data_IF_800918180691
#
_entry.id   IF_800918180691
#
_cell.length_a   1.000
_cell.length_b   1.000
_cell.length_c   1.000
_cell.angle_alpha   90.00
_cell.angle_beta   90.00
_cell.angle_gamma   90.00
#
_symmetry.space_group_name_H-M   'P 1'
#
loop_
_entity.id
_entity.type
_entity.pdbx_description
1 polymer ?
#
# COMPACT_ATOMS: atom_id res chain seq x y z
N UNK A 1 -14.05 8.01 -29.34
CA UNK A 1 -13.14 7.05 -28.87
C UNK A 1 -12.24 6.53 -29.68
N UNK A 2 -11.05 6.88 -30.05
CA UNK A 2 -10.03 6.58 -30.88
C UNK A 2 -9.53 5.21 -30.20
N UNK A 3 -10.03 4.15 -32.09
CA UNK A 3 -9.87 2.82 -31.33
C UNK A 3 -8.16 2.56 -31.43
N UNK A 4 -7.25 2.25 -30.63
CA UNK A 4 -5.78 1.65 -30.52
C UNK A 4 -5.87 0.63 -31.41
N UNK A 5 -5.19 0.86 -32.63
CA UNK A 5 -4.92 -0.63 -33.78
C UNK A 5 -4.13 -1.45 -33.03
N UNK A 6 -4.33 -2.19 -33.05
CA UNK A 6 -4.19 -3.62 -32.51
C UNK A 6 -3.70 -4.14 -31.13
N UNK A 7 -4.52 -5.21 -30.66
CA UNK A 7 -4.98 -5.17 -29.37
C UNK A 7 -4.34 -5.66 -28.48
N UNK A 8 -3.84 -4.48 -27.73
CA UNK A 8 -2.06 -4.97 -26.85
C UNK A 8 -3.22 -5.11 -26.19
N UNK A 9 -2.86 -6.38 -25.05
CA UNK A 9 -3.55 -6.51 -23.57
C UNK A 9 -3.27 -5.44 -22.98
N UNK A 10 -3.92 -5.82 -21.65
CA UNK A 10 -4.06 -4.96 -21.00
C UNK A 10 -2.80 -4.74 -20.04
N UNK A 11 -2.15 -5.97 -19.82
CA UNK A 11 -1.07 -6.25 -19.62
C UNK A 11 0.56 -5.66 -19.89
N UNK A 12 0.24 -5.43 -21.36
CA UNK A 12 1.65 -5.04 -21.96
C UNK A 12 1.36 -3.45 -22.23
N UNK A 13 -0.18 -2.89 -22.13
CA UNK A 13 -0.14 -1.59 -21.76
C UNK A 13 0.24 -1.06 -20.53
N UNK A 14 0.25 -1.72 -19.23
CA UNK A 14 0.77 -1.62 -18.57
C UNK A 14 2.07 -1.19 -18.29
N UNK A 15 2.53 -2.45 -19.03
CA UNK A 15 4.40 -1.97 -19.44
C UNK A 15 4.95 -1.53 -19.91
N UNK A 16 4.36 -0.95 -21.08
CA UNK A 16 4.98 -0.15 -21.49
C UNK A 16 5.00 1.30 -20.84
N UNK A 17 3.86 1.88 -20.16
CA UNK A 17 3.71 2.64 -18.83
C UNK A 17 4.61 2.46 -17.65
N UNK A 18 5.00 1.44 -17.20
CA UNK A 18 6.24 1.39 -16.58
C UNK A 18 7.42 1.76 -17.02
N UNK A 19 7.78 1.62 -18.57
CA UNK A 19 9.20 1.53 -18.80
C UNK A 19 9.22 3.13 -19.92
N UNK A 20 8.39 3.42 -19.87
CA UNK A 20 8.06 5.00 -20.80
C UNK A 20 8.82 6.00 -20.32
N UNK A 21 9.38 6.54 -21.47
CA UNK A 21 9.92 8.58 -20.84
C UNK A 21 8.97 9.07 -20.72
N UNK A 22 9.23 10.66 -20.35
CA UNK A 22 8.82 11.64 -19.58
C UNK A 22 7.82 11.90 -21.23
N UNK A 23 8.39 12.11 -22.27
CA UNK A 23 7.68 12.76 -23.62
C UNK A 23 6.51 11.90 -23.87
N UNK A 24 6.74 10.67 -23.83
CA UNK A 24 5.50 9.48 -24.29
C UNK A 24 4.63 9.68 -23.21
N UNK A 25 4.76 9.49 -21.37
CA UNK A 25 4.25 9.70 -20.79
C UNK A 25 2.35 11.06 -20.82
N UNK A 26 3.64 12.03 -21.43
CA UNK A 26 2.77 13.75 -21.70
C UNK A 26 2.00 13.18 -22.70
N UNK A 27 2.50 12.92 -23.44
CA UNK A 27 1.36 12.16 -25.02
C UNK A 27 0.29 11.62 -24.33
N UNK A 28 0.66 10.34 -23.89
CA UNK A 28 -0.64 9.51 -23.17
C UNK A 28 -1.48 10.26 -22.28
N UNK A 29 -0.92 11.08 -21.02
CA UNK A 29 -2.22 12.41 -20.69
C UNK A 29 -2.81 12.87 -21.73
N UNK A 30 -2.32 13.37 -22.09
CA UNK A 30 -3.01 14.75 -22.95
C UNK A 30 -3.83 13.45 -24.22
N UNK A 31 -3.63 13.05 -24.59
CA UNK A 31 -4.27 12.37 -25.37
C UNK A 31 -5.36 11.82 -24.80
N UNK A 32 -5.59 10.61 -24.04
CA UNK A 32 -6.43 10.08 -22.79
C UNK A 32 -6.93 10.20 -21.67
N UNK A 33 -6.65 11.34 -21.07
CA UNK A 33 -6.83 11.75 -19.75
C UNK A 33 -7.42 13.44 -20.13
N UNK A 34 -8.63 13.53 -19.52
CA UNK A 34 -9.47 14.81 -19.33
C UNK A 34 -8.81 15.81 -18.13
N UNK A 35 -7.79 16.89 -18.54
CA UNK A 35 -7.17 17.64 -17.91
C UNK A 35 -7.35 18.17 -16.85
N UNK A 36 -8.91 18.13 -16.50
CA UNK A 36 -9.13 18.42 -15.43
C UNK A 36 -9.14 17.59 -13.98
N UNK A 37 -8.59 16.10 -14.40
CA UNK A 37 -8.61 14.95 -13.73
C UNK A 37 -6.99 14.69 -13.35
N UNK A 38 -6.00 15.69 -14.05
CA UNK A 38 -4.72 15.66 -13.97
C UNK A 38 -4.50 16.59 -12.43
N UNK A 39 -3.43 16.22 -11.52
CA UNK A 39 -2.90 17.17 -10.32
C UNK A 39 -2.12 17.64 -11.26
N UNK A 40 -1.82 18.45 -12.34
CA UNK A 40 -0.92 19.10 -13.13
C UNK A 40 -0.34 20.42 -12.33
N UNK A 41 -0.89 21.45 -11.26
CA UNK A 41 -0.49 22.07 -10.58
C UNK A 41 0.71 21.25 -9.46
N UNK A 42 0.49 20.18 -8.71
CA UNK A 42 1.20 19.54 -7.61
C UNK A 42 2.38 18.91 -8.81
N UNK A 43 2.02 18.34 -10.17
CA UNK A 43 3.10 17.79 -10.82
C UNK A 43 4.34 18.14 -11.12
N UNK A 44 4.11 19.69 -11.98
CA UNK A 44 4.84 20.72 -12.63
C UNK A 44 5.66 21.33 -11.20
N UNK A 45 5.32 20.91 -9.97
CA UNK A 45 6.62 21.68 -9.10
C UNK A 45 7.50 20.56 -8.54
N UNK A 46 7.56 19.36 -9.40
CA UNK A 46 8.54 18.14 -9.02
C UNK A 46 9.25 18.48 -9.70
N UNK A 47 10.76 17.46 -9.72
CA UNK A 47 11.95 17.10 -10.16
C UNK A 47 11.52 16.50 -11.97
N UNK A 48 12.13 15.97 -12.69
CA UNK A 48 11.64 15.40 -13.63
C UNK A 48 11.70 14.24 -13.64
N UNK A 49 12.75 13.55 -12.81
CA UNK A 49 12.28 12.10 -12.67
C UNK A 49 11.26 11.77 -11.54
N UNK A 50 10.58 12.81 -10.93
CA UNK A 50 9.15 12.64 -9.81
C UNK A 50 8.23 12.94 -10.72
N UNK A 51 8.22 13.44 -11.60
CA UNK A 51 7.08 14.37 -12.78
C UNK A 51 6.92 12.66 -13.57
N UNK A 52 8.13 12.12 -14.21
CA UNK A 52 7.90 10.90 -14.98
C UNK A 52 7.07 9.39 -13.69
N UNK A 53 7.40 9.60 -12.31
CA UNK A 53 6.89 8.35 -11.43
C UNK A 53 5.53 8.75 -11.45
N UNK A 54 5.36 10.30 -11.08
CA UNK A 54 3.89 10.84 -11.25
C UNK A 54 3.09 10.33 -11.89
N UNK A 55 3.56 10.38 -13.25
CA UNK A 55 2.73 10.06 -14.43
C UNK A 55 2.56 8.64 -14.59
N UNK A 56 3.72 8.13 -14.67
CA UNK A 56 3.51 6.68 -14.47
C UNK A 56 2.45 6.39 -13.27
N UNK A 57 2.31 6.59 -12.26
CA UNK A 57 1.46 6.27 -11.34
C UNK A 57 0.02 6.78 -11.75
N UNK A 58 -0.44 7.77 -11.98
CA UNK A 58 -1.46 8.16 -12.62
C UNK A 58 -1.87 7.13 -13.74
N UNK A 59 -1.63 7.48 -14.77
CA UNK A 59 -1.41 6.41 -15.83
C UNK A 59 -2.02 5.23 -15.30
N UNK A 60 -1.63 4.02 -14.74
CA UNK A 60 -1.39 3.37 -14.39
C UNK A 60 -2.57 2.87 -13.84
N UNK A 61 -2.96 3.64 -12.67
CA UNK A 61 -4.37 3.51 -12.13
C UNK A 61 -5.57 3.91 -13.23
N UNK A 62 -4.97 5.14 -13.86
CA UNK A 62 -6.62 5.58 -14.64
C UNK A 62 -6.73 4.13 -15.83
N UNK A 63 -6.17 3.65 -16.42
CA UNK A 63 -5.77 2.73 -17.69
C UNK A 63 -6.78 1.49 -17.09
N UNK A 64 -5.85 1.14 -15.64
CA UNK A 64 -6.53 -0.14 -15.44
C UNK A 64 -8.04 -0.42 -14.52
N UNK A 65 -8.47 1.01 -14.34
CA UNK A 65 -9.94 0.90 -13.78
C UNK A 65 -10.75 1.49 -14.93
N UNK A 66 -9.59 1.51 -16.19
CA UNK A 66 -11.14 1.98 -17.61
C UNK A 66 -10.98 3.64 -17.54
N UNK A 67 -10.37 4.20 -16.67
CA UNK A 67 -10.70 5.67 -16.92
C UNK A 67 -11.73 6.11 -15.93
N UNK A 68 -12.13 5.18 -14.50
CA UNK A 68 -13.08 5.29 -13.55
C UNK A 68 -12.21 5.92 -12.39
N UNK A 69 -10.92 6.15 -12.36
CA UNK A 69 -10.19 6.51 -11.12
C UNK A 69 -8.79 7.09 -11.53
N UNK A 70 -8.54 8.68 -11.30
CA UNK A 70 -7.88 9.63 -11.44
C UNK A 70 -6.92 9.97 -10.05
N UNK A 71 -5.83 9.15 -9.66
CA UNK A 71 -5.02 9.43 -8.45
C UNK A 71 -4.76 11.27 -8.10
N UNK A 72 -5.56 11.57 -7.27
CA UNK A 72 -5.58 12.56 -6.60
C UNK A 72 -4.15 13.15 -6.04
N UNK A 73 -3.58 14.39 -5.81
CA UNK A 73 -2.44 14.69 -5.81
C UNK A 73 -2.14 14.16 -3.67
N UNK A 74 -2.80 14.20 -3.00
CA UNK A 74 -2.02 13.24 -1.58
C UNK A 74 -1.64 11.78 -2.54
N UNK A 75 -2.82 11.12 -2.59
CA UNK A 75 -2.59 9.43 -3.40
C UNK A 75 -0.91 9.68 -3.79
N UNK A 76 -0.49 10.64 -5.07
CA UNK A 76 0.58 11.15 -5.73
C UNK A 76 1.23 10.97 -4.45
N UNK A 77 1.23 12.02 -3.65
CA UNK A 77 2.16 12.30 -2.81
C UNK A 77 2.92 11.25 -1.91
N UNK A 78 1.91 10.63 -1.85
CA UNK A 78 2.37 9.19 -0.29
C UNK A 78 3.11 8.58 -1.20
N UNK A 79 2.14 8.29 -2.73
CA UNK A 79 2.77 7.01 -3.46
C UNK A 79 4.21 7.39 -3.66
N UNK A 80 4.40 8.61 -4.05
CA UNK A 80 5.60 9.06 -4.56
C UNK A 80 7.09 8.57 -3.23
N UNK A 81 6.87 9.53 -2.19
CA UNK A 81 7.22 8.86 -0.93
C UNK A 81 7.82 8.04 -0.77
N UNK A 82 6.85 6.87 -0.76
CA UNK A 82 7.22 5.45 -0.78
C UNK A 82 7.92 5.25 -1.69
N UNK A 83 7.68 5.23 -2.86
CA UNK A 83 8.50 4.99 -3.75
C UNK A 83 10.25 5.61 -3.99
N UNK A 84 10.44 7.09 -3.07
CA UNK A 84 11.64 7.35 -2.67
C UNK A 84 12.42 6.62 -1.16
N UNK A 85 11.83 5.42 -1.21
CA UNK A 85 12.06 4.86 0.07
C UNK A 85 11.78 5.49 1.54
N UNK A 86 11.14 6.01 1.36
CA UNK A 86 10.83 7.13 2.46
C UNK A 86 9.87 6.90 3.06
N UNK A 87 9.36 6.33 4.66
CA UNK A 87 8.10 6.08 5.25
C UNK A 87 7.33 6.87 5.06
N UNK A 88 5.56 6.39 5.15
CA UNK A 88 4.70 7.21 5.21
C UNK A 88 3.62 7.30 5.67
N UNK A 89 2.69 8.50 6.48
CA UNK A 89 1.33 8.34 7.34
C UNK A 89 1.08 9.33 6.40
N UNK A 90 -0.86 8.92 5.76
CA UNK A 90 -1.87 8.89 5.51
C UNK A 90 -2.91 9.33 6.12
N UNK A 91 -3.20 10.37 6.66
CA UNK A 91 -4.32 11.06 7.54
C UNK A 91 -5.36 11.58 6.82
N UNK A 92 -6.35 10.44 6.35
CA UNK A 92 -7.50 11.09 5.46
C UNK A 92 -8.96 10.41 5.76
N UNK A 93 -9.68 10.86 5.89
CA UNK A 93 -11.00 10.46 6.23
C UNK A 93 -11.50 9.49 5.31
N UNK A 94 -12.80 8.83 6.22
CA UNK A 94 -13.10 7.92 5.08
C UNK A 94 -13.81 7.96 3.57
N UNK A 95 -13.34 7.28 2.66
CA UNK A 95 -13.91 8.02 1.67
C UNK A 95 -12.82 8.99 0.56
N UNK A 96 -11.73 9.32 1.06
CA UNK A 96 -10.61 10.02 0.74
C UNK A 96 -9.97 9.14 -0.09
N UNK A 97 -9.99 7.74 -0.24
CA UNK A 97 -8.86 7.07 -1.59
C UNK A 97 -7.83 6.45 -1.15
N UNK A 98 -7.43 6.43 0.60
CA UNK A 98 -6.68 5.94 1.09
C UNK A 98 -5.86 4.38 0.05
N UNK A 99 -6.45 3.43 -0.20
CA UNK A 99 -6.65 2.36 -0.84
C UNK A 99 -6.00 2.53 -2.30
N UNK A 100 -6.33 3.34 -2.84
CA UNK A 100 -5.45 3.67 -4.10
C UNK A 100 -4.26 3.75 -4.00
N UNK A 101 -3.62 4.06 -2.89
CA UNK A 101 -2.14 4.50 -2.95
C UNK A 101 -1.57 3.08 -2.56
N UNK A 102 -2.12 1.84 -2.14
CA UNK A 102 -1.40 0.95 -2.21
C UNK A 102 -1.55 0.24 -3.50
N UNK A 103 -2.68 0.25 -4.34
CA UNK A 103 -2.62 -0.07 -5.69
C UNK A 103 -1.85 0.63 -6.46
N UNK A 104 -1.45 1.96 -6.37
CA UNK A 104 -0.65 2.53 -7.49
C UNK A 104 0.77 2.21 -6.91
N UNK A 105 1.15 2.08 -6.03
CA UNK A 105 2.95 1.22 -5.87
C UNK A 105 2.74 -0.08 -6.20
N UNK A 106 1.97 -0.90 -5.96
CA UNK A 106 2.01 -2.41 -6.64
C UNK A 106 1.63 -2.09 -8.15
N UNK A 107 0.52 -1.26 -8.56
CA UNK A 107 1.06 -1.24 -10.18
C UNK A 107 2.30 -0.48 -10.77
N UNK A 108 3.00 0.27 -10.06
CA UNK A 108 4.10 0.60 -10.45
C UNK A 108 4.81 -0.64 -10.54
N UNK A 109 5.26 -1.47 -9.57
CA UNK A 109 6.30 -2.65 -9.62
C UNK A 109 5.89 -3.62 -10.81
N UNK A 110 6.98 -4.14 -11.48
CA UNK A 110 6.97 -5.02 -12.28
C UNK A 110 6.39 -6.33 -11.75
N UNK A 111 5.80 -7.14 -12.95
CA UNK A 111 4.89 -8.33 -12.14
C UNK A 111 5.75 -9.17 -11.51
N UNK A 112 7.47 -9.05 -11.63
CA UNK A 112 8.14 -9.91 -11.42
C UNK A 112 8.94 -9.37 -10.14
N UNK A 113 8.42 -8.18 -9.75
CA UNK A 113 9.18 -7.97 -8.57
C UNK A 113 8.49 -7.94 -7.33
N UNK A 114 8.50 -8.86 -6.66
CA UNK A 114 8.21 -9.03 -5.30
C UNK A 114 6.68 -9.16 -5.02
N UNK A 115 6.61 -9.26 -3.41
CA UNK A 115 5.23 -9.13 -3.47
C UNK A 115 5.22 -8.17 -2.18
N UNK A 116 3.47 -7.08 -2.00
CA UNK A 116 3.37 -6.45 -0.73
C UNK A 116 2.53 -6.88 0.45
N UNK A 117 2.34 -6.89 1.43
CA UNK A 117 1.84 -6.55 2.75
C UNK A 117 0.56 -5.66 3.20
N UNK A 118 -0.26 -6.04 3.17
CA UNK A 118 -1.30 -5.03 3.92
C UNK A 118 -2.03 -5.72 4.91
N UNK A 119 -1.53 -4.93 6.31
CA UNK A 119 -1.95 -5.27 7.54
C UNK A 119 -3.31 -4.61 7.87
N UNK A 120 -4.46 -5.14 7.88
CA UNK A 120 -5.55 -4.89 8.58
C UNK A 120 -6.34 -5.87 9.19
N UNK A 121 -7.49 -4.58 10.13
CA UNK A 121 -7.91 -5.28 11.14
C UNK A 121 -8.96 -6.23 11.10
N UNK A 122 -9.98 -6.02 10.10
CA UNK A 122 -11.33 -6.84 10.26
C UNK A 122 -11.20 -8.27 9.38
N UNK A 123 -11.51 -9.54 9.82
CA UNK A 123 -11.70 -10.16 8.88
C UNK A 123 -12.38 -9.98 7.90
N UNK A 124 -13.77 -9.44 7.79
CA UNK A 124 -14.83 -9.71 7.14
C UNK A 124 -14.32 -8.56 6.05
N UNK A 125 -14.10 -7.70 6.65
CA UNK A 125 -13.70 -6.42 5.23
C UNK A 125 -11.98 -7.34 4.37
N UNK A 126 -11.39 -8.11 5.07
CA UNK A 126 -10.43 -8.07 4.02
C UNK A 126 -10.60 -9.11 3.40
N UNK A 127 -11.32 -9.97 2.98
CA UNK A 127 -11.75 -10.46 2.05
C UNK A 127 -12.84 -9.89 0.45
N UNK A 128 -13.81 -8.52 1.01
CA UNK A 128 -14.22 -7.57 0.30
C UNK A 128 -12.92 -6.99 -0.25
N UNK A 129 -11.97 -6.50 0.30
CA UNK A 129 -10.87 -5.91 -0.04
C UNK A 129 -9.43 -6.48 -1.06
N UNK A 130 -9.61 -7.58 -0.75
CA UNK A 130 -8.79 -8.33 -1.59
C UNK A 130 -9.65 -8.79 -2.93
N UNK A 131 -11.25 -8.83 -3.21
CA UNK A 131 -11.51 -9.25 -4.22
C UNK A 131 -11.83 -7.94 -5.02
N UNK A 132 -11.50 -6.37 -4.13
CA UNK A 132 -11.64 -5.24 -4.77
C UNK A 132 -10.34 -5.17 -5.84
N UNK A 133 -9.29 -5.40 -5.09
CA UNK A 133 -7.78 -5.17 -5.65
C UNK A 133 -7.92 -6.25 -6.97
N UNK A 134 -8.27 -7.50 -6.67
CA UNK A 134 -8.11 -8.74 -7.96
C UNK A 134 -9.35 -8.04 -9.52
N UNK A 135 -10.56 -7.76 -8.97
CA UNK A 135 -11.59 -7.06 -9.94
C UNK A 135 -11.52 -5.81 -10.34
N UNK A 136 -10.91 -4.56 -9.87
CA UNK A 136 -10.70 -3.53 -10.06
C UNK A 136 -9.62 -2.65 -10.55
N UNK A 137 -8.38 -2.97 -9.70
CA UNK A 137 -6.89 -3.34 -10.38
C UNK A 137 -6.01 -4.41 -11.04
N UNK A 138 -6.76 -5.37 -10.95
CA UNK A 138 -5.84 -6.87 -11.57
C UNK A 138 -5.01 -6.79 -10.45
N UNK A 139 -4.76 -6.82 -9.66
CA UNK A 139 -4.12 -6.89 -8.43
C UNK A 139 -4.46 -8.54 -8.31
N UNK A 140 -3.24 -9.54 -8.50
CA UNK A 140 -3.72 -11.12 -7.39
C UNK A 140 -3.73 -10.71 -6.08
N UNK A 141 -4.64 -10.44 -5.41
CA UNK A 141 -4.85 -10.18 -4.08
C UNK A 141 -5.52 -11.11 -3.37
N UNK A 142 -4.78 -11.72 -2.09
CA UNK A 142 -5.44 -12.98 -1.27
C UNK A 142 -5.81 -12.37 0.15
N UNK A 143 -6.66 -12.27 0.73
CA UNK A 143 -6.93 -12.28 2.38
C UNK A 143 -5.89 -13.36 2.92
N UNK A 144 -5.27 -13.26 3.92
CA UNK A 144 -4.29 -14.00 4.67
C UNK A 144 -5.03 -14.39 5.97
N UNK A 145 -5.85 -15.27 6.73
CA UNK A 145 -6.57 -15.60 8.07
C UNK A 145 -6.83 -17.26 8.13
N UNK A 146 -7.28 -17.71 9.06
CA UNK A 146 -7.83 -19.07 9.51
C UNK A 146 -7.76 -19.48 8.67
N UNK A 147 -9.39 -19.06 7.51
CA UNK A 147 -9.98 -20.15 6.53
C UNK A 147 -8.71 -20.47 5.61
N UNK A 148 -7.77 -19.87 5.21
CA UNK A 148 -6.62 -19.94 4.39
C UNK A 148 -6.29 -21.14 4.20
N UNK A 149 -6.59 -21.75 2.97
CA UNK A 149 -5.50 -23.53 2.49
C UNK A 149 -4.85 -24.02 3.72
N UNK A 150 -4.78 -25.09 3.97
CA UNK A 150 -3.49 -25.52 4.48
C UNK A 150 -2.84 -26.55 3.59
N UNK A 151 -3.23 -26.57 2.42
CA UNK A 151 -2.91 -27.32 1.38
C UNK A 151 -1.24 -26.98 0.96
N UNK A 152 -0.05 -27.39 0.70
CA UNK A 152 1.27 -27.22 0.66
C UNK A 152 1.45 -26.70 -1.08
N UNK A 153 0.38 -27.75 -2.35
CA UNK A 153 0.35 -27.09 -2.98
C UNK A 153 0.06 -25.88 -3.49
N UNK A 154 -1.46 -25.27 -2.48
CA UNK A 154 -1.92 -24.12 -2.96
C UNK A 154 -0.30 -23.01 -2.24
N UNK A 155 0.34 -23.11 -1.50
CA UNK A 155 0.79 -22.11 -0.97
C UNK A 155 2.25 -22.18 -1.81
N UNK A 156 2.95 -23.04 -2.29
CA UNK A 156 4.19 -23.12 -2.78
C UNK A 156 3.50 -22.64 -4.84
N UNK A 157 2.23 -22.63 -5.05
CA UNK A 157 1.47 -22.28 -6.61
C UNK A 157 1.54 -20.83 -6.07
N UNK A 158 0.75 -20.18 -4.92
CA UNK A 158 0.06 -19.60 -4.97
C UNK A 158 0.70 -18.21 -4.24
N UNK A 159 1.52 -18.82 -3.76
CA UNK A 159 1.95 -17.43 -2.08
C UNK A 159 3.55 -18.00 -2.50
N UNK A 160 4.20 -19.09 -1.88
CA UNK A 160 6.16 -18.86 -1.89
C UNK A 160 6.42 -20.44 -1.90
N UNK A 161 7.00 -21.00 -2.88
CA UNK A 161 7.43 -22.09 -3.05
C UNK A 161 8.78 -22.28 -2.29
N UNK A 162 9.01 -23.21 -1.11
CA UNK A 162 9.62 -22.89 0.31
C UNK A 162 11.24 -23.76 -0.48
N UNK A 163 11.22 -24.57 -1.30
CA UNK A 163 11.84 -26.06 -1.76
C UNK A 163 12.99 -25.10 -2.76
N UNK A 164 11.92 -24.37 -3.74
CA UNK A 164 12.58 -23.50 -5.16
C UNK A 164 13.15 -22.21 -4.70
N UNK A 165 12.20 -21.67 -3.45
CA UNK A 165 12.79 -20.14 -3.06
C UNK A 165 12.20 -19.41 -4.22
N UNK A 166 10.67 -19.58 -4.78
CA UNK A 166 10.37 -18.92 -6.02
C UNK A 166 8.64 -18.36 -5.42
N UNK A 167 8.70 -17.03 -6.28
CA UNK A 167 7.53 -16.30 -5.62
C UNK A 167 6.27 -17.22 -6.46
N UNK A 168 5.00 -17.46 -5.94
CA UNK A 168 4.29 -17.80 -6.17
C UNK A 168 3.32 -16.68 -7.29
N UNK A 169 1.96 -16.96 -8.06
CA UNK A 169 0.75 -15.95 -8.44
C UNK A 169 0.74 -14.35 -8.20
N UNK A 170 0.10 -14.29 -6.21
CA UNK A 170 0.21 -13.88 -5.64
C UNK A 170 0.76 -12.64 -5.45
N UNK A 171 0.36 -11.06 -5.50
CA UNK A 171 1.46 -9.95 -5.23
C UNK A 171 0.86 -9.00 -4.38
N UNK A 172 -0.02 -9.13 -3.65
CA UNK A 172 -0.64 -8.39 -2.47
C UNK A 172 -1.21 -9.52 -1.32
N UNK A 173 -1.16 -9.38 -0.47
CA UNK A 173 -1.31 -10.46 0.91
C UNK A 173 -1.53 -9.02 1.87
N UNK A 174 -3.17 -9.20 2.19
CA UNK A 174 -4.19 -8.47 2.92
C UNK A 174 -4.13 -9.67 4.09
N UNK A 175 -3.36 -9.26 5.64
CA UNK A 175 -3.39 -9.86 6.99
C UNK A 175 -3.96 -9.23 8.14
N UNK A 176 -4.04 -9.98 8.88
CA UNK A 176 -4.39 -9.83 10.10
C UNK A 176 -3.01 -9.64 11.11
N UNK A 177 -2.41 -8.70 12.10
CA UNK A 177 -1.53 -9.29 13.17
C UNK A 177 -1.51 -10.20 13.65
N UNK A 178 -3.15 -11.16 13.76
CA UNK A 178 -2.73 -12.39 14.62
C UNK A 178 -2.03 -13.22 13.59
N UNK A 179 -1.83 -13.28 12.44
CA UNK A 179 -1.81 -14.02 10.96
C UNK A 179 0.04 -13.65 10.94
N UNK A 180 0.68 -13.11 11.86
CA UNK A 180 2.28 -12.56 11.56
C UNK A 180 3.33 -12.82 13.07
N UNK A 181 1.98 -12.82 14.32
CA UNK A 181 2.61 -12.97 15.31
C UNK A 181 2.19 -14.26 16.11
N UNK A 182 3.21 -14.60 17.07
CA UNK A 182 2.55 -16.02 17.87
C UNK A 182 1.42 -16.18 18.80
N UNK A 183 0.84 -16.97 18.31
CA UNK A 183 -0.84 -16.96 19.03
C UNK A 183 -0.58 -17.10 20.98
N UNK A 184 -1.13 -17.00 21.84
CA UNK A 184 -1.25 -16.79 23.33
C UNK A 184 -0.31 -18.22 23.62
N UNK A 185 -1.00 -19.17 22.95
CA UNK A 185 -0.07 -20.66 23.31
C UNK A 185 1.39 -20.58 22.45
N UNK A 186 1.57 -19.46 21.88
CA UNK A 186 3.11 -19.38 21.34
C UNK A 186 3.36 -20.24 20.09
N UNK A 187 2.26 -20.08 19.47
CA UNK A 187 2.62 -21.17 18.28
C UNK A 187 2.32 -19.65 16.99
N UNK A 188 3.20 -19.65 15.84
CA UNK A 188 3.83 -19.14 14.83
C UNK A 188 2.30 -19.71 13.99
N UNK A 189 0.95 -18.85 12.83
CA UNK A 189 0.79 -19.38 11.83
C UNK A 189 1.46 -19.92 10.94
N UNK A 190 1.16 -20.14 9.60
CA UNK A 190 1.91 -20.71 9.09
C UNK A 190 2.73 -19.21 7.98
N UNK A 191 2.01 -18.36 8.11
CA UNK A 191 2.18 -16.83 7.10
C UNK A 191 3.32 -16.44 8.06
N UNK A 192 3.29 -16.31 9.57
CA UNK A 192 4.42 -16.02 10.40
C UNK A 192 5.55 -16.89 10.44
N UNK A 193 5.25 -17.95 10.05
CA UNK A 193 6.88 -18.58 9.73
C UNK A 193 7.25 -17.90 8.62
N UNK A 194 6.32 -17.85 7.43
CA UNK A 194 7.22 -17.46 6.16
C UNK A 194 7.29 -16.19 6.48
N UNK A 195 7.05 -15.31 6.76
CA UNK A 195 7.37 -13.90 7.09
C UNK A 195 8.60 -14.05 7.46
N UNK A 196 9.17 -15.02 8.25
CA UNK A 196 10.73 -14.99 8.70
C UNK A 196 11.68 -15.74 8.54
N UNK A 197 11.26 -16.48 7.60
CA UNK A 197 12.44 -16.63 6.48
C UNK A 197 13.08 -15.64 5.41
N UNK A 198 14.37 -15.96 5.08
CA UNK A 198 15.05 -15.04 4.71
C UNK A 198 15.06 -14.78 2.89
N UNK A 199 14.39 -15.78 2.39
CA UNK A 199 14.16 -16.15 0.92
C UNK A 199 12.84 -14.93 0.41
N UNK A 200 11.63 -15.15 1.62
CA UNK A 200 10.67 -14.38 1.35
C UNK A 200 10.39 -13.32 1.98
N UNK A 201 11.56 -12.62 3.02
CA UNK A 201 11.93 -11.33 2.92
C UNK A 201 12.51 -10.59 2.06
N UNK A 202 13.27 -11.33 1.33
CA UNK A 202 14.13 -10.74 0.33
C UNK A 202 12.86 -10.23 -0.78
N UNK A 203 11.72 -10.84 -1.18
CA UNK A 203 10.69 -10.52 -2.01
C UNK A 203 10.08 -9.62 -0.94
N UNK A 204 9.78 -8.79 -0.10
CA UNK A 204 8.63 -8.17 -0.10
C UNK A 204 9.09 -6.86 -0.71
N UNK A 205 8.53 -5.94 -0.96
CA UNK A 205 8.54 -4.76 -1.56
C UNK A 205 8.07 -3.55 -0.84
N UNK A 206 6.53 -3.80 -0.40
CA UNK A 206 6.32 -2.95 0.58
C UNK A 206 5.51 -3.11 1.70
N UNK A 207 5.17 -2.59 2.72
CA UNK A 207 4.53 -2.73 3.85
C UNK A 207 3.42 -1.65 4.06
N UNK A 208 2.09 -1.86 4.30
CA UNK A 208 0.75 -1.02 4.52
C UNK A 208 0.22 -1.17 5.93
N UNK A 209 -0.02 -0.59 6.57
CA UNK A 209 -0.91 -0.41 7.50
C UNK A 209 -2.09 0.16 7.13
N UNK A 210 -3.17 -0.26 7.36
CA UNK A 210 -4.32 -0.04 7.36
C UNK A 210 -5.54 0.14 8.80
N UNK A 211 -5.85 1.06 8.66
CA UNK A 211 -6.47 1.48 9.70
C UNK A 211 -5.10 1.79 11.38
N UNK A 212 -4.22 2.49 10.54
CA UNK A 212 -3.14 2.25 11.71
C UNK A 212 -3.19 3.09 13.39
N UNK A 213 -4.28 3.57 13.64
CA UNK A 213 -4.58 3.92 15.03
C UNK A 213 -5.36 2.70 15.74
N UNK A 214 -5.30 1.54 14.98
CA UNK A 214 -5.64 0.46 16.06
C UNK A 214 -4.39 -0.02 16.51
N UNK A 215 -3.10 0.76 16.18
CA UNK A 215 -1.89 0.26 17.12
C UNK A 215 -2.10 1.45 18.69
N UNK A 216 -2.55 1.78 18.77
CA UNK A 216 -3.10 2.51 19.56
C UNK A 216 -3.94 1.98 20.43
N UNK A 217 -5.57 2.41 19.77
CA UNK A 217 -6.72 1.56 20.16
C UNK A 217 -6.80 0.61 20.67
N UNK A 218 -6.21 -0.30 20.41
CA UNK A 218 -6.60 -1.41 20.34
C UNK A 218 -5.29 -2.62 20.46
N UNK A 219 -4.42 -1.81 20.16
CA UNK A 219 -2.75 -2.09 20.48
C UNK A 219 -2.04 -2.58 21.73
N UNK A 220 -2.02 -1.18 22.37
CA UNK A 220 -1.55 -0.53 23.65
C UNK A 220 -2.53 -1.05 24.75
N UNK A 221 -2.05 -0.75 26.39
CA UNK A 221 -3.74 -0.92 27.59
C UNK A 221 -3.06 0.15 27.43
N UNK A 222 -4.88 0.49 27.78
CA UNK A 222 -5.42 1.89 28.32
C UNK A 222 -6.08 2.00 29.72
N UNK A 223 -5.94 2.90 30.64
CA UNK A 223 -6.81 2.75 31.97
C UNK A 223 -6.52 2.09 32.83
N UNK A 224 -5.62 1.04 32.37
CA UNK A 224 -5.41 0.03 33.40
C UNK A 224 -6.22 -1.37 32.94
N UNK A 225 -6.37 -1.23 31.85
CA UNK A 225 -6.93 -2.38 30.90
C UNK A 225 -6.22 -2.91 29.70
N UNK A 226 -5.84 -4.33 29.96
CA UNK A 226 -5.24 -5.32 28.82
C UNK A 226 -5.51 -4.46 27.18
N UNK A 227 -4.75 -4.32 26.54
CA UNK A 227 -4.98 -4.45 25.03
C UNK A 227 -5.92 -5.07 24.16
N UNK A 228 -6.46 -4.67 23.55
CA UNK A 228 -7.65 -5.64 23.31
C UNK A 228 -7.60 -6.58 22.12
N UNK A 229 -6.53 -6.01 20.98
CA UNK A 229 -5.41 -7.06 20.79
C UNK A 229 -3.95 -6.23 20.17
N UNK A 230 -3.28 -7.31 21.70
CA UNK A 230 -2.03 -6.65 21.77
C UNK A 230 -0.97 -6.90 20.65
N UNK A 231 -1.42 -8.04 19.37
CA UNK A 231 -0.31 -7.77 18.53
C UNK A 231 -0.14 -6.55 17.54
N UNK A 232 -1.34 -5.60 17.78
CA UNK A 232 -1.43 -4.29 17.11
C UNK A 232 -0.10 -3.68 17.61
N UNK A 233 0.47 -3.62 18.84
CA UNK A 233 1.05 -2.71 19.98
C UNK A 233 2.61 -3.55 19.61
N UNK A 234 2.65 -4.62 18.71
CA UNK A 234 3.79 -5.40 18.68
C UNK A 234 4.16 -5.22 17.22
N UNK A 235 4.02 -4.24 16.16
CA UNK A 235 4.34 -3.85 14.90
C UNK A 235 5.90 -4.09 14.89
N UNK A 236 6.51 -3.22 15.57
CA UNK A 236 8.08 -2.77 15.68
C UNK A 236 8.80 -4.02 15.27
N UNK A 237 7.91 -5.61 16.22
CA UNK A 237 8.76 -6.94 16.02
C UNK A 237 8.77 -7.31 15.17
N UNK A 238 8.45 -6.72 13.70
CA UNK A 238 8.15 -7.32 12.63
C UNK A 238 9.60 -6.34 11.40
N UNK A 239 9.79 -5.25 11.96
CA UNK A 239 10.62 -4.49 11.46
C UNK A 239 12.10 -5.30 11.18
N UNK A 240 11.91 -6.50 11.47
CA UNK A 240 13.24 -7.76 10.97
C UNK A 240 12.69 -7.60 9.73
N UNK A 241 11.54 -7.28 8.60
CA UNK A 241 11.69 -7.00 7.34
C UNK A 241 12.98 -6.26 7.32
N UNK A 242 13.85 -6.58 5.53
CA UNK A 242 14.57 -5.77 4.91
C UNK A 242 14.27 -3.85 5.25
N UNK A 243 14.80 -2.96 4.81
CA UNK A 243 14.87 -1.78 5.41
C UNK A 243 13.74 -1.05 4.12
N UNK A 244 12.49 -1.75 4.08
CA UNK A 244 11.55 -1.41 3.09
C UNK A 244 10.56 -0.50 3.45
N UNK A 245 10.45 0.56 2.89
CA UNK A 245 9.74 1.90 3.13
C UNK A 245 8.20 1.36 4.13
N UNK A 246 7.61 1.95 5.13
CA UNK A 246 6.34 1.32 5.48
C UNK A 246 5.28 2.60 5.39
N UNK A 247 4.02 2.20 5.35
CA UNK A 247 2.83 2.90 4.86
C UNK A 247 1.84 2.66 5.49
N UNK A 248 1.69 3.98 6.60
CA UNK A 248 0.67 3.58 7.55
C UNK A 248 -0.83 4.78 6.90
N UNK A 249 -1.97 3.92 6.88
CA UNK A 249 -2.86 4.79 6.37
C UNK A 249 -4.30 5.16 7.66
N UNK A 250 -4.37 6.18 7.73
CA UNK A 250 -6.06 6.06 8.95
C UNK A 250 -6.68 7.37 8.74
N UNK A 251 -7.95 7.17 9.36
CA UNK A 251 -8.90 8.34 9.12
C UNK A 251 -8.90 9.30 10.27
N UNK A 252 -8.54 8.56 11.46
CA UNK A 252 -8.32 9.31 12.92
C UNK A 252 -7.26 9.41 13.29
N UNK A 253 -6.35 10.27 13.43
CA UNK A 253 -5.03 10.40 14.18
C UNK A 253 -5.11 11.53 14.90
N UNK A 254 -5.37 11.56 16.23
CA UNK A 254 -5.19 12.89 17.04
C UNK A 254 -3.65 12.98 17.28
N UNK A 255 -2.77 13.86 17.87
CA UNK A 255 -1.35 14.21 17.85
C UNK A 255 -1.02 12.56 18.75
N UNK A 256 -1.66 12.87 19.76
CA UNK A 256 -0.91 11.52 20.97
C UNK A 256 -0.97 9.99 20.05
N UNK A 257 -2.09 9.95 19.05
CA UNK A 257 -2.01 8.65 18.25
C UNK A 257 -1.06 8.68 17.24
N UNK A 258 -0.60 9.76 16.48
CA UNK A 258 0.12 9.52 15.75
C UNK A 258 1.54 9.36 16.47
N UNK A 259 1.68 9.99 17.54
CA UNK A 259 3.07 9.96 18.03
C UNK A 259 3.57 8.08 18.21
N UNK A 260 2.11 7.60 18.54
CA UNK A 260 2.62 6.10 19.23
C UNK A 260 2.62 5.06 17.81
N UNK A 261 1.86 5.94 16.98
CA UNK A 261 1.74 4.95 15.26
C UNK A 261 3.01 5.24 15.03
N UNK A 262 3.59 6.87 14.80
CA UNK A 262 4.94 6.95 14.57
C UNK A 262 6.10 6.13 15.14
N UNK A 263 6.35 6.20 16.01
CA UNK A 263 7.10 5.62 17.39
C UNK A 263 7.04 4.06 16.96
N UNK A 264 6.14 3.42 16.76
CA UNK A 264 5.77 1.57 16.20
C UNK A 264 6.46 1.63 15.05
N UNK A 265 6.24 2.45 14.41
CA UNK A 265 5.81 1.71 12.86
C UNK A 265 6.90 2.26 11.68
N UNK A 266 6.70 3.90 12.09
CA UNK A 266 7.74 4.98 11.21
C UNK A 266 9.37 4.97 11.68
N UNK A 267 10.15 5.28 11.13
CA UNK A 267 11.33 5.61 11.23
C UNK A 267 12.08 6.98 11.14
N UNK A 268 12.50 7.68 11.74
CA UNK A 268 12.55 9.37 12.04
C UNK A 268 12.09 10.37 10.47
N UNK A 269 12.68 9.46 9.56
CA UNK A 269 13.10 10.82 8.21
C UNK A 269 11.58 10.61 7.18
N UNK A 270 10.42 9.75 8.35
CA UNK A 270 9.20 9.45 7.49
C UNK A 270 7.98 10.64 7.11
N UNK A 271 7.45 10.74 5.69
CA UNK A 271 6.77 12.00 5.25
C UNK A 271 5.32 11.81 5.97
N UNK A 272 4.79 12.99 6.20
CA UNK A 272 3.49 13.17 6.75
C UNK A 272 2.85 13.78 5.82
N UNK A 273 1.63 13.06 4.82
CA UNK A 273 0.55 13.62 4.14
C UNK A 273 -0.92 14.00 4.79
N UNK A 274 -1.15 14.57 5.39
CA UNK A 274 -2.50 15.10 6.22
C UNK A 274 -3.72 15.40 5.33
N UNK A 275 -4.32 15.31 4.64
CA UNK A 275 -5.87 15.88 3.92
C UNK A 275 -6.46 15.88 5.43
N UNK A 276 -6.38 17.70 5.63
CA UNK A 276 -7.38 18.31 6.27
C UNK A 276 -9.01 18.14 5.27
N UNK A 277 -9.84 17.92 5.55
CA UNK A 277 -11.04 18.73 5.32
C UNK A 277 -10.72 20.17 5.24
N UNK A 278 -9.93 20.89 4.33
CA UNK A 278 -10.30 22.23 4.11
C UNK A 278 -11.42 22.70 4.15
N UNK A 279 -12.19 22.73 5.56
CA UNK A 279 -12.81 23.97 5.62
C UNK A 279 -12.01 25.30 5.61
N UNK A 280 -12.31 25.92 4.19
CA UNK A 280 -11.42 27.13 4.04
C UNK A 280 -11.44 27.60 5.37
N UNK A 281 -10.31 28.62 5.87
CA UNK A 281 -10.42 29.13 7.26
C UNK A 281 -9.24 28.34 7.94
N UNK A 282 -8.80 26.96 7.81
CA UNK A 282 -8.40 26.80 9.72
C UNK A 282 -6.71 26.69 9.07
N UNK A 283 -6.16 27.97 9.30
CA UNK A 283 -4.81 28.23 9.51
C UNK A 283 -3.63 27.35 10.74
N UNK A 284 -3.17 26.15 10.39
CA UNK A 284 -2.70 25.10 11.56
C UNK A 284 -1.47 25.54 11.11
N UNK A 285 -0.63 26.30 12.35
CA UNK A 285 0.92 26.69 12.56
C UNK A 285 1.81 25.59 12.38
N UNK A 286 2.22 25.55 11.32
CA UNK A 286 3.57 24.44 11.07
C UNK A 286 4.39 25.02 12.50
N UNK A 287 5.09 24.49 13.69
CA UNK A 287 5.87 25.06 13.99
C UNK A 287 7.31 24.03 13.51
N UNK A 288 8.31 25.12 13.03
CA UNK A 288 9.24 24.80 13.05
C UNK A 288 10.12 24.15 13.72
N UNK A 289 10.82 23.04 13.93
CA UNK A 289 11.83 22.61 14.42
C UNK A 289 13.09 23.75 14.53
#
# INVERSE_FOLDING_TARGET
MGTISGSKTIFESLDNIRNAGFDDLSQYITHFVDVDHVPSTYISTLSRDQQIICYRLFLLAYLVTCGREAPREMQLRAALASYERRDSAVIAGTGSGKTLIIALLILLDHPSNGVSITIYPLKHLQLTQARDFVIKYKINTIAINDDTSRNQSFWDNMIFNGKTKTLGTVKHFIVTTEQVFKSKEGYLTRFGHLIRTLAFRKTIRHVFVDEAHFIYFAGTPQYNVPAFRPSWGRLNEIKILPSIPWQVLTATSPLHVLSVIESAVLHLEFKVERTCPMKEGCKIHQRRT
#
